data_IF_978622449652
#
_entry.id   IF_978622449652
#
_cell.length_a   1.000
_cell.length_b   1.000
_cell.length_c   1.000
_cell.angle_alpha   90.00
_cell.angle_beta   90.00
_cell.angle_gamma   90.00
#
_symmetry.space_group_name_H-M   'P 1'
#
loop_
_entity.id
_entity.type
_entity.pdbx_description
1 polymer ?
#
# COMPACT_ATOMS: atom_id res chain seq x y z
N UNK A 1 25.29 20.30 -0.58
CA UNK A 1 24.79 19.09 -0.75
C UNK A 1 24.21 18.71 -2.69
N UNK A 2 24.39 17.58 -2.56
CA UNK A 2 24.43 17.36 -3.90
C UNK A 2 22.96 16.87 -4.17
N UNK A 3 22.25 17.57 -5.22
CA UNK A 3 21.17 17.57 -5.67
C UNK A 3 21.56 16.76 -7.38
N UNK A 4 21.02 15.00 -6.88
CA UNK A 4 20.60 14.13 -7.89
C UNK A 4 20.43 12.39 -7.49
N UNK A 5 19.45 11.52 -8.04
CA UNK A 5 19.63 11.84 -9.22
C UNK A 5 17.68 11.74 -9.71
N UNK A 6 17.21 12.57 -10.05
CA UNK A 6 15.52 12.07 -10.83
C UNK A 6 16.03 11.75 -12.12
N UNK A 7 16.66 11.81 -12.65
CA UNK A 7 17.00 11.32 -13.97
C UNK A 7 16.88 9.90 -14.42
N UNK A 8 16.85 9.00 -13.39
CA UNK A 8 17.15 7.84 -13.43
C UNK A 8 15.14 7.17 -14.54
N UNK A 9 14.52 7.92 -14.37
CA UNK A 9 13.13 7.27 -14.40
C UNK A 9 12.72 8.20 -15.69
N UNK A 10 13.29 8.68 -16.47
CA UNK A 10 12.92 9.27 -17.86
C UNK A 10 13.35 8.62 -18.81
N UNK A 11 14.66 7.72 -19.22
CA UNK A 11 15.33 6.57 -19.86
C UNK A 11 14.46 5.54 -20.07
N UNK A 12 13.05 4.88 -19.67
CA UNK A 12 12.21 3.90 -20.09
C UNK A 12 11.44 3.86 -20.96
N UNK A 13 11.22 5.54 -21.08
CA UNK A 13 10.11 5.68 -22.25
C UNK A 13 10.35 5.78 -23.95
N UNK A 14 11.52 5.69 -23.97
CA UNK A 14 12.57 6.04 -25.04
C UNK A 14 12.76 4.42 -25.97
N UNK A 15 12.34 3.65 -25.59
CA UNK A 15 12.17 1.93 -26.74
C UNK A 15 11.20 1.96 -27.27
N UNK A 16 10.12 2.39 -27.38
CA UNK A 16 8.85 2.47 -28.03
C UNK A 16 8.72 2.53 -29.44
N UNK A 17 9.67 3.09 -29.81
CA UNK A 17 9.41 4.61 -30.97
C UNK A 17 10.15 3.49 -32.32
N UNK A 18 10.27 1.91 -32.57
CA UNK A 18 11.04 1.31 -33.72
C UNK A 18 9.82 1.03 -34.62
N UNK A 19 10.11 2.11 -35.48
CA UNK A 19 9.16 1.74 -36.82
C UNK A 19 9.30 0.72 -37.75
N UNK A 20 8.05 -0.15 -38.23
CA UNK A 20 8.10 -1.63 -38.95
C UNK A 20 7.86 -0.90 -40.31
N UNK A 21 8.84 -1.29 -40.85
CA UNK A 21 8.98 -0.83 -42.76
C UNK A 21 7.55 -1.40 -43.25
N UNK A 22 7.30 -1.01 -44.31
CA UNK A 22 6.38 -1.90 -45.36
C UNK A 22 6.38 -2.95 -45.63
N UNK A 23 5.41 -3.84 -45.45
CA UNK A 23 5.35 -4.81 -46.49
C UNK A 23 3.58 -5.55 -46.85
N UNK A 24 3.36 -4.36 -47.76
CA UNK A 24 2.59 -5.52 -48.54
C UNK A 24 1.40 -6.60 -48.65
N UNK A 25 0.94 -5.98 -49.73
CA UNK A 25 -0.67 -6.93 -49.61
C UNK A 25 -0.83 -8.30 -49.88
N UNK A 26 -1.69 -8.85 -49.61
CA UNK A 26 -2.33 -10.10 -50.23
C UNK A 26 -3.52 -10.40 -49.96
N UNK A 27 -4.39 -10.11 -50.18
CA UNK A 27 -5.87 -10.86 -50.28
C UNK A 27 -6.25 -12.16 -50.62
N UNK A 28 -6.25 -12.92 -49.99
CA UNK A 28 -7.16 -13.94 -50.00
C UNK A 28 -8.47 -14.09 -49.30
N UNK A 29 -9.72 -13.98 -49.94
CA UNK A 29 -11.35 -14.78 -49.69
C UNK A 29 -11.67 -16.08 -49.22
N UNK A 30 -12.18 -16.19 -48.14
CA UNK A 30 -13.38 -17.00 -48.05
C UNK A 30 -13.37 -18.58 -48.19
N UNK A 31 -14.03 -19.64 -47.43
CA UNK A 31 -14.79 -20.04 -46.95
C UNK A 31 -15.03 -21.40 -46.20
N UNK A 32 -15.75 -21.60 -44.79
CA UNK A 32 -16.49 -22.70 -44.00
C UNK A 32 -15.92 -24.03 -43.88
N UNK A 33 -15.78 -24.20 -43.12
CA UNK A 33 -15.82 -25.94 -42.42
C UNK A 33 -15.96 -25.98 -41.18
N UNK A 34 -17.09 -26.16 -40.75
CA UNK A 34 -17.38 -26.89 -39.06
C UNK A 34 -16.85 -28.42 -38.92
N UNK A 35 -15.85 -28.88 -38.23
CA UNK A 35 -15.49 -29.83 -37.50
C UNK A 35 -15.10 -29.48 -36.24
N UNK A 36 -16.04 -30.21 -34.91
CA UNK A 36 -14.93 -29.63 -33.85
C UNK A 36 -14.06 -31.27 -33.81
N UNK A 37 -12.50 -31.29 -33.23
CA UNK A 37 -12.01 -32.20 -32.66
C UNK A 37 -11.33 -31.85 -31.63
N UNK A 38 -11.25 -32.05 -30.32
CA UNK A 38 -10.29 -32.62 -29.14
C UNK A 38 -9.67 -30.78 -29.26
N UNK A 39 -9.46 -30.35 -28.40
CA UNK A 39 -8.13 -28.44 -27.88
C UNK A 39 -7.26 -29.79 -27.38
N UNK A 40 -6.33 -29.93 -28.57
CA UNK A 40 -5.01 -30.00 -28.13
C UNK A 40 -4.35 -29.06 -27.39
N UNK A 41 -3.86 -28.91 -26.49
CA UNK A 41 -3.34 -27.64 -25.59
C UNK A 41 -1.68 -27.52 -26.61
N UNK A 42 -1.56 -27.51 -27.58
CA UNK A 42 -0.10 -27.13 -27.95
C UNK A 42 -0.13 -25.65 -28.49
N UNK A 43 0.87 -24.74 -28.41
CA UNK A 43 1.67 -23.59 -28.23
C UNK A 43 1.15 -22.38 -27.28
N UNK A 44 2.15 -22.50 -26.72
CA UNK A 44 2.73 -20.88 -26.25
C UNK A 44 2.99 -20.23 -27.41
N UNK A 45 2.29 -19.57 -28.13
CA UNK A 45 2.45 -18.58 -28.90
C UNK A 45 3.42 -17.41 -27.93
N UNK A 46 4.22 -17.32 -28.19
CA UNK A 46 5.72 -16.06 -28.35
C UNK A 46 4.68 -14.47 -28.47
N UNK A 47 4.23 -14.50 -29.97
CA UNK A 47 3.30 -13.56 -30.29
C UNK A 47 2.03 -13.29 -30.01
N UNK A 48 1.58 -14.11 -29.17
CA UNK A 48 0.22 -13.77 -28.80
C UNK A 48 0.20 -11.98 -28.58
N UNK A 49 0.05 -11.08 -29.07
CA UNK A 49 -0.71 -9.81 -28.83
C UNK A 49 -1.00 -9.86 -27.53
N UNK A 50 -0.68 -8.61 -27.41
CA UNK A 50 -1.17 -8.27 -25.54
C UNK A 50 -2.96 -7.86 -25.62
N UNK A 51 -2.66 -7.44 -27.00
CA UNK A 51 -4.83 -7.52 -27.26
C UNK A 51 -5.03 -8.34 -28.17
N UNK A 52 -6.17 -9.09 -27.01
CA UNK A 52 -7.22 -10.17 -27.10
C UNK A 52 -8.41 -9.06 -28.31
N UNK A 53 -8.82 -9.59 -29.25
CA UNK A 53 -10.01 -9.35 -30.22
C UNK A 53 -11.17 -8.44 -29.30
N UNK A 54 -11.52 -9.54 -28.31
CA UNK A 54 -12.61 -9.09 -27.44
C UNK A 54 -12.23 -7.64 -26.71
N UNK A 55 -11.02 -7.35 -26.83
CA UNK A 55 -10.51 -6.13 -26.00
C UNK A 55 -10.17 -5.20 -26.57
N UNK A 56 -9.94 -5.26 -28.01
CA UNK A 56 -9.72 -4.10 -29.17
C UNK A 56 -11.45 -3.67 -29.43
N UNK A 57 -12.58 -4.42 -29.69
CA UNK A 57 -13.54 -4.54 -29.78
C UNK A 57 -14.69 -3.59 -28.44
N UNK A 58 -13.87 -3.81 -27.08
CA UNK A 58 -14.54 -2.82 -26.09
C UNK A 58 -14.25 -1.49 -25.71
N UNK A 59 -12.78 -1.22 -26.54
CA UNK A 59 -12.15 0.05 -26.99
C UNK A 59 -13.11 0.99 -28.22
N UNK A 60 -13.34 0.14 -28.88
CA UNK A 60 -13.83 0.92 -30.45
C UNK A 60 -15.45 1.09 -29.77
N UNK A 61 -16.32 0.13 -29.15
CA UNK A 61 -17.74 0.69 -29.03
C UNK A 61 -17.44 1.45 -27.81
N UNK A 62 -16.24 2.34 -26.94
CA UNK A 62 -16.25 3.20 -25.99
C UNK A 62 -16.70 4.44 -26.97
N UNK A 63 -16.87 5.43 -25.79
CA UNK A 63 -16.91 6.72 -26.43
C UNK A 63 -15.42 7.38 -26.97
N UNK A 64 -14.65 6.84 -26.06
CA UNK A 64 -13.35 7.22 -26.53
C UNK A 64 -12.54 5.98 -27.66
N UNK A 65 -13.52 5.57 -28.17
CA UNK A 65 -12.81 4.76 -29.58
C UNK A 65 -12.00 5.67 -30.66
N UNK A 66 -12.52 6.85 -30.64
CA UNK A 66 -11.55 7.84 -31.66
C UNK A 66 -9.90 8.45 -30.68
N UNK A 67 -9.45 7.62 -29.96
CA UNK A 67 -8.36 8.41 -29.20
C UNK A 67 -7.55 6.79 -29.14
N UNK A 68 -6.08 6.97 -28.80
CA UNK A 68 -5.34 5.98 -28.33
C UNK A 68 -5.81 5.81 -26.75
N UNK A 69 -5.32 4.19 -26.75
CA UNK A 69 -5.88 3.61 -25.69
C UNK A 69 -4.55 3.59 -24.79
N UNK A 70 -3.35 3.34 -25.43
CA UNK A 70 -1.95 3.73 -24.31
C UNK A 70 -1.82 4.86 -24.19
N UNK A 71 -1.87 5.86 -25.10
CA UNK A 71 -2.22 7.39 -24.52
C UNK A 71 -2.87 7.91 -23.07
N UNK A 72 -3.94 6.97 -23.17
CA UNK A 72 -4.95 7.13 -21.86
C UNK A 72 -4.81 6.61 -20.90
N UNK A 73 -4.25 5.28 -20.68
CA UNK A 73 -3.67 4.69 -19.77
C UNK A 73 -1.65 5.17 -19.13
N UNK A 74 -1.39 5.97 -20.33
CA UNK A 74 -0.41 6.61 -19.79
C UNK A 74 -0.42 7.76 -19.32
N UNK A 75 -1.52 8.47 -19.28
CA UNK A 75 -1.80 9.73 -18.68
C UNK A 75 -2.45 8.91 -17.90
N UNK A 76 -3.60 8.27 -17.39
CA UNK A 76 -4.20 7.99 -16.07
C UNK A 76 -3.38 7.58 -14.92
N UNK A 77 -1.81 6.55 -15.49
CA UNK A 77 -1.26 6.34 -14.69
C UNK A 77 0.00 7.32 -14.50
N UNK A 78 0.03 8.37 -14.97
CA UNK A 78 0.73 9.52 -14.91
C UNK A 78 0.20 10.02 -13.70
N UNK A 79 -1.48 10.65 -13.48
CA UNK A 79 -1.92 11.24 -12.89
C UNK A 79 -2.05 10.44 -11.36
N UNK A 80 -2.13 9.29 -11.38
CA UNK A 80 -2.20 8.45 -10.25
C UNK A 80 -0.61 8.48 -9.62
N UNK A 81 0.14 8.34 -9.96
CA UNK A 81 1.76 8.48 -9.71
C UNK A 81 2.11 9.97 -9.42
N UNK A 82 1.71 10.76 -10.19
CA UNK A 82 1.81 12.04 -9.48
C UNK A 82 0.86 12.51 -8.30
N UNK A 83 -0.43 12.13 -8.17
CA UNK A 83 -1.46 12.04 -7.01
C UNK A 83 -0.67 11.39 -5.75
N UNK A 84 -0.46 10.01 -6.31
CA UNK A 84 0.65 9.35 -5.04
C UNK A 84 1.55 10.28 -4.29
N UNK A 85 2.62 10.59 -5.27
CA UNK A 85 3.91 11.13 -5.16
C UNK A 85 3.59 12.59 -4.05
N UNK A 86 2.62 13.26 -4.33
CA UNK A 86 2.45 14.94 -3.97
C UNK A 86 1.36 14.46 -3.03
N UNK A 87 0.97 13.87 -2.42
CA UNK A 87 -0.02 13.47 -1.08
C UNK A 87 1.07 13.00 -0.42
N UNK A 88 2.13 11.76 -0.81
CA UNK A 88 2.88 11.14 0.01
C UNK A 88 4.32 12.56 0.79
N UNK A 89 4.66 13.49 -0.28
CA UNK A 89 5.61 14.20 -0.14
C UNK A 89 4.69 15.31 1.07
N UNK A 90 3.31 15.52 0.71
CA UNK A 90 2.44 16.52 1.64
C UNK A 90 2.36 16.33 3.15
N UNK A 91 2.21 14.68 3.32
CA UNK A 91 2.37 14.04 4.45
C UNK A 91 3.17 13.82 5.22
N UNK A 92 4.36 14.01 4.33
CA UNK A 92 5.54 13.91 5.19
C UNK A 92 6.37 15.13 5.49
N UNK A 93 5.88 15.93 4.82
CA UNK A 93 5.98 17.63 5.21
C UNK A 93 5.56 17.91 6.24
N UNK A 94 4.14 17.43 6.36
CA UNK A 94 2.54 17.92 8.10
C UNK A 94 3.74 17.19 9.39
N UNK A 95 3.93 15.99 8.85
CA UNK A 95 4.67 15.08 9.80
C UNK A 95 6.18 15.42 10.57
N UNK A 96 7.16 16.07 9.88
CA UNK A 96 8.17 17.13 10.00
C UNK A 96 7.33 18.31 11.04
N UNK A 97 6.59 18.59 10.22
CA UNK A 97 5.95 20.13 10.77
C UNK A 97 5.58 20.03 12.30
N UNK A 98 4.33 18.86 12.20
CA UNK A 98 3.53 18.42 13.54
C UNK A 98 5.01 18.21 14.60
N UNK A 99 6.57 17.05 14.56
CA UNK A 99 7.07 16.82 14.87
C UNK A 99 8.23 18.49 15.03
N UNK A 100 8.54 19.48 14.66
CA UNK A 100 8.96 20.40 14.86
C UNK A 100 7.83 20.90 16.27
N UNK A 101 6.88 20.71 16.12
CA UNK A 101 5.97 21.47 17.96
C UNK A 101 6.05 20.73 18.85
N UNK A 102 6.65 21.03 20.13
CA UNK A 102 7.21 20.04 21.46
C UNK A 102 5.96 20.21 22.17
N UNK A 103 5.15 20.72 21.60
CA UNK A 103 3.54 20.36 22.08
C UNK A 103 3.22 19.27 21.77
N UNK A 104 3.04 18.82 20.11
CA UNK A 104 2.93 18.43 19.48
C UNK A 104 3.51 16.82 19.77
N UNK A 105 4.83 16.88 19.90
CA UNK A 105 5.78 15.41 20.19
C UNK A 105 5.16 15.68 21.30
N UNK A 106 5.04 15.75 22.52
CA UNK A 106 4.39 15.34 24.10
C UNK A 106 3.42 15.19 24.01
N UNK A 107 1.78 15.78 23.20
CA UNK A 107 0.79 15.13 23.10
C UNK A 107 0.96 13.54 22.19
N UNK A 108 1.86 13.68 21.51
CA UNK A 108 2.03 11.68 20.86
C UNK A 108 2.81 11.03 21.93
N UNK A 109 3.62 11.38 22.58
CA UNK A 109 4.35 10.36 23.97
C UNK A 109 3.21 10.14 24.63
N UNK A 110 2.64 11.12 25.26
CA UNK A 110 1.05 11.11 25.95
C UNK A 110 0.03 10.02 25.20
N UNK A 111 -0.23 10.09 23.99
CA UNK A 111 -1.00 8.70 23.63
C UNK A 111 -0.41 8.03 23.39
N UNK A 112 0.92 7.51 23.19
CA UNK A 112 1.25 6.36 23.69
C UNK A 112 1.79 5.85 24.47
N UNK A 113 1.76 6.68 25.93
CA UNK A 113 1.55 5.90 27.10
C UNK A 113 0.44 5.54 27.29
N UNK A 114 -0.68 6.25 27.05
CA UNK A 114 -2.33 5.77 27.26
C UNK A 114 -2.78 4.23 26.39
N UNK A 115 -1.92 4.25 25.17
CA UNK A 115 -2.15 3.38 24.50
C UNK A 115 -1.34 2.07 25.09
N UNK A 116 0.01 2.20 25.95
CA UNK A 116 0.38 1.01 26.44
C UNK A 116 0.10 0.56 27.55
N UNK A 117 -0.97 1.93 28.43
CA UNK A 117 -1.24 1.23 29.65
C UNK A 117 -2.98 0.66 28.93
N UNK A 118 -3.68 0.53 27.74
CA UNK A 118 -4.71 -0.08 27.63
C UNK A 118 -3.83 -1.69 26.79
N UNK A 119 -2.60 -2.05 26.57
CA UNK A 119 -2.22 -2.78 26.24
C UNK A 119 -1.62 -3.75 27.47
N UNK A 120 -1.45 -3.18 27.98
CA UNK A 120 -0.87 -3.81 29.39
C UNK A 120 -2.54 -4.22 30.26
N UNK A 121 -3.48 -3.21 29.84
CA UNK A 121 -4.50 -4.04 30.76
C UNK A 121 -5.18 -4.88 29.95
N UNK A 122 -4.93 -5.43 28.67
CA UNK A 122 -5.33 -6.48 28.00
C UNK A 122 -4.73 -7.49 28.03
N UNK A 123 -3.48 -7.17 28.49
CA UNK A 123 -2.67 -8.79 28.86
C UNK A 123 -3.52 -9.12 30.47
N UNK A 124 -3.03 -8.25 30.83
CA UNK A 124 -3.96 -8.38 32.01
C UNK A 124 -4.73 -9.60 32.60
N UNK A 125 -6.07 -9.05 31.70
CA UNK A 125 -7.05 -10.09 31.16
C UNK A 125 -6.88 -10.91 30.21
N UNK A 126 -5.69 -11.26 29.59
CA UNK A 126 -5.55 -12.12 28.87
C UNK A 126 -4.78 -13.29 29.93
N UNK A 127 -4.39 -12.97 30.90
CA UNK A 127 -3.21 -13.60 32.27
C UNK A 127 -4.45 -14.40 32.85
N UNK A 128 -5.50 -13.23 33.44
CA UNK A 128 -6.57 -13.80 34.31
C UNK A 128 -7.23 -14.97 33.70
N UNK A 129 -7.73 -14.74 32.19
CA UNK A 129 -8.45 -15.68 31.69
C UNK A 129 -7.92 -17.07 31.64
N UNK A 130 -6.51 -17.43 31.31
CA UNK A 130 -5.37 -18.15 31.50
C UNK A 130 -5.55 -18.57 33.16
N UNK A 131 -5.14 -17.85 34.03
CA UNK A 131 -5.80 -18.65 35.18
C UNK A 131 -6.82 -19.54 35.68
N UNK A 132 -7.87 -18.53 34.89
CA UNK A 132 -9.18 -19.70 35.40
C UNK A 132 -9.54 -20.56 34.74
N UNK A 133 -8.69 -20.00 33.61
CA UNK A 133 -8.88 -22.04 32.92
C UNK A 133 -7.51 -22.83 33.18
N UNK A 134 -6.81 -22.76 33.80
CA UNK A 134 -5.93 -23.85 34.57
C UNK A 134 -4.55 -23.73 33.86
N UNK A 135 -4.78 -22.76 32.55
CA UNK A 135 -3.73 -22.40 31.81
C UNK A 135 -2.59 -22.38 32.27
N UNK A 136 -2.22 -21.78 33.54
CA UNK A 136 -1.31 -21.22 33.73
C UNK A 136 -1.19 -21.23 35.53
N UNK A 137 0.07 -21.67 35.99
CA UNK A 137 -0.60 -21.99 37.74
C UNK A 137 -0.48 -20.65 38.19
N UNK A 138 -1.09 -20.48 39.72
CA UNK A 138 -0.76 -19.51 40.44
C UNK A 138 0.31 -18.96 40.73
N UNK A 139 1.42 -19.63 41.05
CA UNK A 139 2.93 -18.97 41.42
C UNK A 139 2.91 -18.10 40.05
N UNK A 140 3.10 -18.56 38.68
CA UNK A 140 3.14 -17.51 37.48
C UNK A 140 2.29 -16.62 37.35
N UNK A 141 0.98 -16.31 37.98
CA UNK A 141 -0.28 -15.60 37.75
C UNK A 141 0.74 -14.86 39.10
N UNK A 142 0.52 -15.14 39.90
CA UNK A 142 1.07 -14.22 41.17
C UNK A 142 2.44 -13.54 40.66
N UNK A 143 3.38 -13.95 39.86
CA UNK A 143 4.79 -13.46 39.08
C UNK A 143 4.26 -12.37 38.64
N UNK A 144 3.44 -12.85 37.43
CA UNK A 144 2.68 -11.90 36.29
C UNK A 144 1.91 -10.09 36.53
N UNK A 145 1.23 -10.65 37.88
CA UNK A 145 0.34 -9.69 38.39
C UNK A 145 1.07 -8.40 39.17
N UNK A 146 2.41 -9.04 39.83
CA UNK A 146 3.44 -8.16 40.49
C UNK A 146 4.21 -7.16 38.84
N UNK A 147 4.57 -7.99 38.37
CA UNK A 147 5.21 -7.02 37.06
C UNK A 147 4.11 -6.20 36.51
N UNK A 148 2.95 -6.14 36.29
CA UNK A 148 2.07 -5.92 35.60
C UNK A 148 1.71 -4.47 36.57
N UNK A 149 1.53 -4.52 38.20
CA UNK A 149 1.31 -3.44 38.83
C UNK A 149 2.23 -2.52 39.00
N UNK A 150 3.91 -3.16 38.96
CA UNK A 150 5.00 -2.31 38.76
C UNK A 150 4.92 -1.17 37.29
N UNK A 151 4.52 -2.01 36.48
CA UNK A 151 4.45 -1.16 34.90
C UNK A 151 2.96 -0.46 35.26
N UNK A 152 2.22 -0.56 35.60
CA UNK A 152 0.60 -0.05 35.22
C UNK A 152 1.22 1.00 36.68
N UNK A 153 1.92 1.26 37.52
CA UNK A 153 2.37 2.20 38.40
C UNK A 153 3.26 3.23 37.80
N UNK A 154 4.42 2.78 37.26
CA UNK A 154 5.44 3.53 36.37
C UNK A 154 4.66 4.40 34.85
N UNK A 155 3.94 3.47 34.15
CA UNK A 155 2.82 4.26 33.33
C UNK A 155 1.94 5.42 33.47
N UNK A 156 1.24 5.08 34.51
CA UNK A 156 0.23 6.32 35.39
C UNK A 156 1.30 7.26 35.81
N UNK A 157 1.99 7.41 36.94
CA UNK A 157 3.28 8.40 36.91
C UNK A 157 3.50 9.12 35.81
N UNK A 158 4.31 8.56 35.05
CA UNK A 158 4.49 9.38 33.66
C UNK A 158 2.95 10.08 32.89
N UNK A 159 1.98 9.72 33.12
CA UNK A 159 0.92 9.81 32.26
C UNK A 159 0.73 11.41 33.26
N UNK A 160 0.51 11.01 34.34
CA UNK A 160 0.26 12.59 35.32
C UNK A 160 1.30 12.92 34.99
N UNK A 161 2.47 13.27 35.10
CA UNK A 161 3.48 14.13 35.06
C UNK A 161 3.39 14.87 33.98
N UNK A 162 3.67 14.16 32.66
CA UNK A 162 3.19 14.61 31.17
C UNK A 162 2.06 15.56 31.15
N UNK A 163 1.08 15.62 31.76
CA UNK A 163 -0.73 15.78 31.84
C UNK A 163 -0.25 17.48 32.87
N UNK A 164 0.49 17.57 33.80
CA UNK A 164 0.96 18.51 34.21
C UNK A 164 1.38 19.21 33.49
N UNK A 165 2.76 19.25 33.03
CA UNK A 165 3.80 19.57 31.93
C UNK A 165 2.57 20.58 30.98
N UNK A 166 1.88 19.75 30.60
CA UNK A 166 0.97 20.67 29.23
C UNK A 166 0.12 21.54 29.88
N UNK A 167 -0.69 21.28 30.95
CA UNK A 167 -1.30 22.25 31.98
C UNK A 167 -0.97 23.28 32.30
N UNK A 168 0.28 23.63 32.22
CA UNK A 168 1.64 24.63 32.50
C UNK A 168 2.58 25.63 31.65
N UNK A 169 1.78 25.00 30.39
CA UNK A 169 2.36 25.61 28.97
C UNK A 169 1.31 26.24 28.55
#
# INVERSE_FOLDING_TARGET
MLVKPLCALFLILSILLVNPGKAEANTNQVSQGSQTPVKEIKDYNPDASFHSQGHIQRWDNSPLSNQNPHLWTAMLLTVVVSGGAFTTMYMRKRRKEANSNPTVKLNQYLSALKSREERLTKKFQEADQKYCTGEITETDYKRFLKAYEENRVKTQGKIKEIEQLIEKE
#
